data_IF_567215763962
#
_entry.id   IF_567215763962
#
_cell.length_a   1.000
_cell.length_b   1.000
_cell.length_c   1.000
_cell.angle_alpha   90.00
_cell.angle_beta   90.00
_cell.angle_gamma   90.00
#
_symmetry.space_group_name_H-M   'P 1'
#
loop_
_entity.id
_entity.type
_entity.pdbx_description
1 polymer ?
#
# COMPACT_ATOMS: atom_id res chain seq x y z
N UNK A 1 51.15 1.81 5.82
CA UNK A 1 49.63 1.92 4.74
C UNK A 1 48.46 2.27 5.42
N UNK A 2 47.91 3.32 5.93
CA UNK A 2 46.47 2.83 5.90
C UNK A 2 45.65 2.00 4.91
N UNK A 3 45.26 1.05 5.62
CA UNK A 3 44.25 0.42 4.56
C UNK A 3 42.62 1.42 5.03
N UNK A 4 42.16 1.32 3.37
CA UNK A 4 41.06 2.23 3.18
C UNK A 4 39.92 1.88 3.75
N UNK A 5 39.48 2.00 5.07
CA UNK A 5 38.14 2.05 5.11
C UNK A 5 37.28 2.27 4.01
N UNK A 6 36.66 1.25 3.02
CA UNK A 6 35.41 1.12 2.50
C UNK A 6 34.58 1.80 2.98
N UNK A 7 33.73 2.80 3.03
CA UNK A 7 32.11 3.26 3.49
C UNK A 7 32.03 2.21 3.62
N UNK A 8 30.91 2.27 4.95
CA UNK A 8 30.12 0.81 5.03
C UNK A 8 28.83 1.59 4.53
N UNK A 9 28.61 0.97 3.45
CA UNK A 9 27.60 1.23 2.60
C UNK A 9 25.98 0.44 3.43
N UNK A 10 25.52 0.78 4.21
CA UNK A 10 24.45 0.57 4.64
C UNK A 10 23.18 0.01 3.59
N UNK A 11 22.13 -1.04 4.10
CA UNK A 11 21.69 -1.82 2.65
C UNK A 11 20.30 -1.82 3.81
N UNK A 12 18.98 -1.23 2.90
CA UNK A 12 17.69 -1.55 2.84
C UNK A 12 17.49 -2.25 1.58
N UNK A 13 15.91 -2.62 2.01
CA UNK A 13 15.07 -3.33 0.77
C UNK A 13 13.94 -4.06 0.93
N UNK A 14 13.23 -4.72 -0.09
CA UNK A 14 12.23 -5.19 -0.23
C UNK A 14 11.98 -6.53 -0.48
N UNK A 15 11.31 -6.94 0.54
CA UNK A 15 11.05 -8.54 0.62
C UNK A 15 9.28 -8.37 0.10
N UNK A 16 9.05 -9.80 -0.87
CA UNK A 16 7.71 -10.24 -1.83
C UNK A 16 8.30 -10.93 -2.33
N UNK A 17 7.13 -11.55 -3.75
CA UNK A 17 7.23 -12.23 -4.68
C UNK A 17 6.56 -11.43 -5.89
N UNK A 18 7.96 -11.67 -6.89
CA UNK A 18 7.40 -11.69 -8.32
C UNK A 18 7.91 -9.88 -8.37
N UNK A 19 8.55 -8.96 -7.79
CA UNK A 19 8.56 -8.18 -7.41
C UNK A 19 10.03 -6.96 -8.08
N UNK A 20 10.56 -7.38 -8.99
CA UNK A 20 11.58 -7.11 -9.88
C UNK A 20 11.35 -5.71 -10.20
N UNK A 21 9.64 -5.62 -10.91
CA UNK A 21 9.50 -3.94 -11.62
C UNK A 21 9.24 -3.12 -10.00
N UNK A 22 9.90 -3.45 -8.61
CA UNK A 22 9.31 -2.45 -7.35
C UNK A 22 9.70 -0.98 -7.55
N UNK A 23 8.72 -0.38 -7.57
CA UNK A 23 8.86 1.35 -7.46
C UNK A 23 9.56 1.45 -5.74
N UNK A 24 9.86 0.88 -4.89
CA UNK A 24 10.63 1.34 -3.99
C UNK A 24 11.90 1.54 -4.19
N UNK A 25 12.48 -0.20 -5.36
CA UNK A 25 13.65 -0.26 -5.58
C UNK A 25 14.10 1.49 -6.21
N UNK A 26 13.84 1.52 -7.25
CA UNK A 26 13.70 2.77 -7.81
C UNK A 26 13.95 4.46 -7.14
N UNK A 27 12.49 4.55 -6.36
CA UNK A 27 12.73 5.35 -5.02
C UNK A 27 13.56 5.76 -4.15
N UNK A 28 14.06 4.81 -3.41
CA UNK A 28 15.03 5.17 -2.62
C UNK A 28 16.36 5.16 -2.79
N UNK A 29 16.85 4.32 -4.00
CA UNK A 29 17.97 4.45 -4.66
C UNK A 29 18.34 5.97 -5.59
N UNK A 30 17.36 6.33 -6.40
CA UNK A 30 17.14 7.80 -6.49
C UNK A 30 17.16 9.07 -5.38
N UNK A 31 17.29 8.61 -4.47
CA UNK A 31 16.67 9.11 -2.78
C UNK A 31 17.92 9.41 -2.24
N UNK A 32 18.53 8.59 -2.37
CA UNK A 32 20.34 8.29 -1.61
C UNK A 32 21.26 8.30 -2.22
N UNK A 33 21.10 8.71 -3.97
CA UNK A 33 21.87 9.03 -4.69
C UNK A 33 21.78 10.86 -4.56
N UNK A 34 20.62 11.49 -4.79
CA UNK A 34 20.21 12.76 -4.48
C UNK A 34 20.40 13.53 -3.27
N UNK A 35 19.96 12.60 -2.29
CA UNK A 35 21.09 12.89 -0.83
C UNK A 35 22.35 12.54 -0.16
N UNK A 36 22.83 12.36 -1.52
CA UNK A 36 24.50 11.88 -1.31
C UNK A 36 24.58 11.36 0.50
N UNK A 37 23.50 10.11 0.36
CA UNK A 37 23.26 9.21 1.71
C UNK A 37 23.90 7.58 1.30
N UNK A 38 25.18 7.56 1.79
CA UNK A 38 25.97 5.98 1.67
C UNK A 38 25.19 4.62 2.20
N UNK A 39 24.09 4.75 1.35
CA UNK A 39 22.87 4.00 1.39
C UNK A 39 22.51 3.37 -0.09
N UNK A 40 22.02 1.81 0.09
CA UNK A 40 21.62 1.51 -1.37
C UNK A 40 20.39 0.58 -0.40
N UNK A 41 19.34 -0.09 -1.60
CA UNK A 41 18.33 -0.34 -1.59
C UNK A 41 17.79 -1.62 -3.03
N UNK A 42 17.92 -2.62 -2.36
CA UNK A 42 17.19 -3.94 -3.17
C UNK A 42 16.10 -4.53 -2.84
N UNK A 43 15.65 -5.92 -3.80
CA UNK A 43 14.92 -6.37 -3.87
C UNK A 43 15.09 -7.55 -3.27
N UNK A 44 14.62 -8.36 -2.54
CA UNK A 44 14.42 -9.39 -1.63
C UNK A 44 13.72 -10.65 -2.66
N UNK A 45 13.40 -10.64 -3.84
CA UNK A 45 11.89 -11.67 -4.42
C UNK A 45 12.38 -13.25 -3.79
N UNK A 46 11.44 -13.83 -2.75
CA UNK A 46 11.38 -14.51 -2.08
C UNK A 46 9.70 -15.15 -2.83
N UNK A 47 10.09 -16.53 -2.99
CA UNK A 47 8.71 -17.75 -3.61
C UNK A 47 8.14 -18.05 -2.14
N UNK A 48 8.74 -17.86 -1.50
CA UNK A 48 7.92 -17.82 0.32
C UNK A 48 8.80 -17.96 1.47
N UNK A 49 8.21 -17.54 2.61
CA UNK A 49 8.66 -16.87 3.72
C UNK A 49 10.21 -17.66 4.38
N UNK A 50 10.10 -19.20 3.62
CA UNK A 50 10.98 -19.73 4.83
C UNK A 50 12.24 -19.39 4.27
N UNK A 51 12.86 -18.63 3.17
CA UNK A 51 13.77 -17.91 2.79
C UNK A 51 14.42 -16.35 3.88
N UNK A 52 12.94 -16.00 4.25
CA UNK A 52 13.28 -15.01 4.86
C UNK A 52 14.48 -15.06 6.02
N UNK A 53 14.79 -15.88 6.98
CA UNK A 53 15.96 -16.10 7.54
C UNK A 53 17.51 -15.86 7.27
N UNK A 54 17.70 -16.28 6.08
CA UNK A 54 18.68 -16.11 5.60
C UNK A 54 19.11 -14.97 5.00
N UNK A 55 17.97 -14.09 4.35
CA UNK A 55 17.63 -12.72 4.17
C UNK A 55 18.35 -12.12 4.96
N UNK A 56 17.94 -12.27 6.24
CA UNK A 56 18.45 -11.42 7.81
C UNK A 56 19.86 -12.27 7.94
N UNK A 57 20.33 -13.44 7.79
CA UNK A 57 21.66 -13.86 8.44
C UNK A 57 22.85 -13.37 7.17
N UNK A 58 22.47 -13.15 5.51
CA UNK A 58 23.69 -13.14 4.63
C UNK A 58 23.43 -12.10 4.53
N UNK A 59 22.81 -10.57 5.06
CA UNK A 59 22.57 -9.21 4.62
C UNK A 59 22.98 -8.26 6.28
N UNK A 60 23.62 -8.41 6.82
CA UNK A 60 24.53 -8.16 8.13
C UNK A 60 24.59 -6.30 8.33
N UNK A 61 24.90 -5.78 7.63
CA UNK A 61 24.61 -4.56 6.93
C UNK A 61 23.29 -4.15 6.62
N UNK A 62 22.17 -5.15 6.46
CA UNK A 62 20.69 -4.05 6.52
C UNK A 62 20.03 -3.16 8.02
N UNK A 63 19.67 -1.89 7.19
CA UNK A 63 19.24 -1.27 8.61
C UNK A 63 17.42 -0.78 8.65
N UNK A 64 16.76 -1.93 7.40
CA UNK A 64 15.65 -1.64 7.09
C UNK A 64 15.27 -2.74 5.95
N UNK A 65 13.63 -2.84 6.37
CA UNK A 65 12.66 -3.46 4.88
C UNK A 65 11.73 -3.01 5.06
N UNK A 66 11.42 -2.88 3.51
CA UNK A 66 9.47 -3.01 3.20
C UNK A 66 9.12 -4.74 2.93
N UNK A 67 7.78 -4.71 3.19
CA UNK A 67 7.64 -6.00 3.10
C UNK A 67 6.13 -5.78 1.84
N UNK A 68 5.61 -6.09 1.09
CA UNK A 68 4.85 -6.54 -0.22
C UNK A 68 4.09 -7.90 -0.65
N UNK A 69 3.08 -7.64 -1.25
CA UNK A 69 2.11 -8.68 -1.54
C UNK A 69 3.60 -10.38 -1.89
N UNK A 70 2.80 -11.18 -1.52
CA UNK A 70 1.80 -11.52 -0.37
C UNK A 70 2.05 -11.45 0.51
N UNK A 71 3.75 -10.71 1.48
CA UNK A 71 3.74 -11.42 2.89
C UNK A 71 3.55 -10.74 4.01
N UNK A 72 2.53 -9.33 3.75
CA UNK A 72 2.20 -8.45 4.36
C UNK A 72 1.97 -8.87 6.30
N UNK A 73 1.12 -10.09 5.75
CA UNK A 73 0.54 -10.85 6.95
C UNK A 73 1.48 -11.85 7.72
N UNK A 74 2.06 -12.53 6.50
CA UNK A 74 2.51 -14.18 6.95
C UNK A 74 3.80 -13.54 7.74
N UNK A 75 4.32 -12.51 7.42
CA UNK A 75 5.95 -11.73 7.63
C UNK A 75 5.36 -11.60 9.36
N UNK A 76 4.61 -11.45 10.25
CA UNK A 76 4.07 -11.66 11.35
C UNK A 76 4.61 -12.17 12.23
N UNK A 77 4.50 -13.47 12.29
CA UNK A 77 5.29 -14.19 13.11
C UNK A 77 7.09 -14.32 13.46
N UNK A 78 7.75 -13.54 12.23
CA UNK A 78 8.81 -13.57 12.23
C UNK A 78 9.15 -12.15 12.90
N UNK A 79 7.85 -11.08 13.60
CA UNK A 79 8.39 -9.55 14.35
C UNK A 79 8.86 -10.12 15.98
N UNK A 80 9.86 -9.55 16.63
CA UNK A 80 9.89 -9.60 17.82
C UNK A 80 8.28 -8.72 18.30
N UNK A 81 8.92 -7.58 17.72
CA UNK A 81 7.47 -6.39 18.03
C UNK A 81 6.51 -6.02 16.87
N UNK A 82 5.37 -5.82 17.61
CA UNK A 82 4.25 -4.44 16.49
C UNK A 82 4.27 -3.06 16.80
N UNK A 83 4.47 -2.14 16.04
CA UNK A 83 3.64 -0.63 16.42
C UNK A 83 2.39 -0.99 16.18
N UNK A 84 1.42 0.24 17.45
CA UNK A 84 0.16 -0.39 17.80
C UNK A 84 -0.95 -0.22 16.50
N UNK A 85 -0.24 0.53 15.52
CA UNK A 85 -0.82 0.95 14.30
C UNK A 85 -1.16 -0.97 13.73
N UNK A 86 0.42 -1.28 13.38
CA UNK A 86 0.60 -2.58 12.78
C UNK A 86 -0.40 -3.55 13.40
N UNK A 87 -0.18 -3.48 14.36
CA UNK A 87 -1.41 -5.20 15.28
C UNK A 87 -2.37 -4.58 15.08
N UNK A 88 -3.18 -3.10 15.06
CA UNK A 88 -4.49 -2.96 14.82
C UNK A 88 -5.00 -3.34 13.14
N UNK A 89 -4.02 -3.40 12.52
CA UNK A 89 -4.38 -3.58 11.20
C UNK A 89 -3.95 -5.14 10.59
N UNK A 90 -3.14 -5.62 11.30
CA UNK A 90 -3.07 -6.92 11.49
C UNK A 90 -1.99 -6.82 10.01
N UNK A 91 -1.32 -6.18 9.49
CA UNK A 91 -0.27 -6.41 8.37
C UNK A 91 0.91 -5.42 8.61
N UNK A 92 1.95 -5.68 8.54
CA UNK A 92 3.15 -5.24 8.33
C UNK A 92 4.16 -5.07 6.79
N UNK A 93 4.27 -3.93 6.53
CA UNK A 93 4.84 -3.68 5.28
C UNK A 93 6.18 -2.96 5.64
N UNK A 94 6.88 -2.40 6.63
CA UNK A 94 7.79 -1.72 6.69
C UNK A 94 8.35 -2.62 8.71
N UNK A 95 9.74 -3.04 8.16
CA UNK A 95 10.58 -3.71 9.11
C UNK A 95 11.58 -2.92 9.88
N UNK A 96 11.84 -2.58 10.83
CA UNK A 96 13.32 -1.71 11.18
C UNK A 96 13.69 -2.98 12.35
N UNK A 97 14.99 -2.71 11.97
CA UNK A 97 16.18 -3.13 12.98
C UNK A 97 16.57 -2.30 14.60
N UNK A 98 16.26 -2.68 15.52
CA UNK A 98 16.33 -1.83 16.65
C UNK A 98 17.87 -2.03 17.12
N UNK A 99 17.94 -1.18 18.13
CA UNK A 99 19.58 -0.91 18.28
C UNK A 99 20.13 -2.42 19.32
N UNK A 100 19.07 -3.01 19.43
CA UNK A 100 19.58 -4.88 20.24
C UNK A 100 19.34 -5.57 19.23
N UNK A 101 18.77 -5.32 18.03
CA UNK A 101 19.25 -6.91 16.84
C UNK A 101 18.27 -7.13 16.69
N UNK A 102 16.62 -6.70 17.34
CA UNK A 102 15.27 -7.12 17.58
C UNK A 102 14.46 -6.34 15.91
N UNK A 103 13.44 -7.42 15.36
CA UNK A 103 12.69 -6.93 14.72
C UNK A 103 11.58 -5.89 14.71
N UNK A 104 11.07 -4.64 14.67
CA UNK A 104 9.63 -4.53 15.01
C UNK A 104 8.97 -4.22 13.69
N UNK A 105 7.95 -4.49 13.49
CA UNK A 105 7.26 -4.79 12.39
C UNK A 105 6.10 -3.00 12.73
N UNK A 106 6.03 -2.48 11.01
CA UNK A 106 4.74 -1.25 11.38
C UNK A 106 4.05 -1.52 9.68
N UNK A 107 2.89 -0.86 9.88
CA UNK A 107 2.74 -0.38 8.68
C UNK A 107 2.29 0.85 8.29
N UNK A 108 2.66 1.40 7.01
CA UNK A 108 2.57 2.82 7.15
C UNK A 108 2.37 3.11 5.29
N UNK A 109 1.42 1.80 4.69
CA UNK A 109 0.19 2.04 4.34
C UNK A 109 -0.81 3.21 4.48
N UNK A 110 -1.16 2.67 6.53
CA UNK A 110 -2.29 3.51 6.35
C UNK A 110 -1.81 5.10 6.55
N UNK A 111 -0.61 5.50 6.83
CA UNK A 111 0.12 6.87 7.01
C UNK A 111 -0.14 7.24 5.49
N UNK A 112 0.07 6.35 4.66
CA UNK A 112 0.04 7.06 3.08
C UNK A 112 -1.53 7.07 2.30
N UNK A 113 -2.01 6.25 2.85
CA UNK A 113 -3.34 6.55 1.90
C UNK A 113 -4.20 7.55 3.23
N UNK A 114 -4.08 7.60 4.09
CA UNK A 114 -5.06 9.09 4.77
C UNK A 114 -4.36 9.92 4.58
N UNK A 115 -3.05 10.32 4.15
CA UNK A 115 -2.26 11.74 3.84
C UNK A 115 -2.81 11.66 2.13
N UNK A 116 -3.23 10.94 1.50
CA UNK A 116 -3.05 10.67 0.24
C UNK A 116 -5.10 11.22 0.08
N UNK A 117 -5.65 10.70 1.10
CA UNK A 117 -7.48 10.62 0.86
C UNK A 117 -7.59 11.95 1.34
N UNK A 118 -7.25 12.49 2.54
CA UNK A 118 -7.71 13.61 3.45
C UNK A 118 -7.93 15.08 2.57
N UNK A 119 -6.77 15.49 1.48
CA UNK A 119 -7.33 16.37 0.63
C UNK A 119 -8.15 16.04 -0.40
N UNK A 120 -8.77 15.40 -0.44
CA UNK A 120 -9.47 14.90 -1.49
C UNK A 120 -10.71 14.80 -0.98
N UNK A 121 -11.21 14.96 0.11
CA UNK A 121 -12.61 14.81 1.24
C UNK A 121 -13.55 15.70 1.26
N UNK A 122 -14.60 15.68 0.71
CA UNK A 122 -15.53 16.77 0.81
C UNK A 122 -16.88 16.46 1.95
N UNK A 123 -17.38 17.39 2.59
CA UNK A 123 -18.46 17.50 3.75
C UNK A 123 -19.59 16.03 3.35
N UNK A 124 -20.08 15.87 2.20
CA UNK A 124 -20.70 14.74 2.20
C UNK A 124 -20.29 13.22 1.74
N UNK A 125 -18.76 13.34 1.94
CA UNK A 125 -18.33 12.11 1.71
C UNK A 125 -18.82 11.39 3.13
N UNK A 126 -19.48 10.08 3.31
CA UNK A 126 -19.27 9.71 4.69
C UNK A 126 -19.50 7.99 4.18
N UNK A 127 -19.46 7.51 3.61
CA UNK A 127 -19.70 6.16 3.04
C UNK A 127 -18.57 5.92 2.05
N UNK A 128 -18.14 4.32 2.24
CA UNK A 128 -17.10 4.37 1.14
C UNK A 128 -17.29 2.66 0.58
N UNK A 129 -16.89 2.25 -0.72
CA UNK A 129 -17.04 0.65 -0.66
C UNK A 129 -15.40 0.77 -1.27
N UNK A 130 -15.18 -0.62 -0.68
CA UNK A 130 -13.68 -1.07 -1.13
C UNK A 130 -13.83 -2.46 -1.82
N UNK A 131 -13.20 -1.88 -3.37
CA UNK A 131 -13.13 -3.29 -3.94
C UNK A 131 -12.34 -4.08 -3.96
N UNK A 132 -12.49 -5.41 -3.33
CA UNK A 132 -11.51 -6.39 -2.92
C UNK A 132 -10.59 -6.31 -1.72
N UNK A 133 -9.90 -7.69 -0.83
CA UNK A 133 -10.39 -7.70 0.38
C UNK A 133 -8.51 -8.43 0.39
N UNK A 134 -7.39 -8.10 -0.10
CA UNK A 134 -6.42 -8.15 -0.03
C UNK A 134 -5.76 -7.16 1.68
N UNK A 135 -4.44 -7.83 1.66
CA UNK A 135 -3.65 -6.69 2.61
C UNK A 135 -3.67 -5.25 2.76
N UNK A 136 -3.81 -5.06 1.41
CA UNK A 136 -3.35 -3.56 1.58
C UNK A 136 -5.03 -2.92 1.90
N UNK A 137 -6.59 -3.68 1.66
CA UNK A 137 -7.42 -3.28 2.19
C UNK A 137 -7.65 -2.91 3.71
N UNK A 138 -6.84 -3.92 4.28
CA UNK A 138 -6.88 -3.43 5.97
C UNK A 138 -6.46 -2.67 6.46
N UNK A 139 -5.06 -1.62 6.06
CA UNK A 139 -4.69 -0.64 5.90
C UNK A 139 -5.62 0.61 5.79
N UNK A 140 -6.91 0.11 4.55
CA UNK A 140 -7.75 1.49 4.11
C UNK A 140 -8.81 1.21 5.44
N UNK A 141 -9.37 -0.12 5.56
CA UNK A 141 -10.47 0.19 6.65
C UNK A 141 -9.82 0.46 7.80
N UNK A 142 -8.53 0.16 8.48
CA UNK A 142 -8.68 1.30 9.38
C UNK A 142 -8.37 2.84 9.36
N UNK A 143 -7.94 3.16 8.11
CA UNK A 143 -7.82 4.87 7.90
C UNK A 143 -9.31 5.09 7.85
N UNK A 144 -10.48 4.68 7.47
CA UNK A 144 -11.57 4.52 7.60
C UNK A 144 -12.61 4.92 8.60
N UNK A 145 -12.66 3.99 9.35
CA UNK A 145 -12.78 3.63 10.92
C UNK A 145 -11.88 5.11 11.52
N UNK A 146 -10.78 5.29 11.30
CA UNK A 146 -9.98 6.72 12.00
C UNK A 146 -10.44 7.90 11.74
N UNK A 147 -11.36 7.95 10.46
CA UNK A 147 -11.60 9.58 10.08
C UNK A 147 -13.09 9.09 10.06
N UNK A 148 -13.64 8.41 10.75
CA UNK A 148 -15.29 8.15 11.19
C UNK A 148 -15.97 8.29 9.89
N UNK A 149 -15.52 7.00 8.57
CA UNK A 149 -16.20 7.00 7.51
C UNK A 149 -16.83 5.56 7.71
N UNK A 150 -17.80 5.22 7.21
CA UNK A 150 -18.95 3.91 6.99
C UNK A 150 -18.02 3.65 5.91
N UNK A 151 -17.89 2.17 5.68
CA UNK A 151 -17.63 0.89 4.68
C UNK A 151 -18.36 0.20 4.40
N UNK A 152 -18.35 -0.64 3.12
CA UNK A 152 -18.99 -1.84 2.64
C UNK A 152 -17.77 -2.52 1.70
N UNK A 153 -17.68 -3.42 1.92
CA UNK A 153 -16.62 -4.39 0.82
C UNK A 153 -17.14 -4.65 0.04
N UNK A 154 -16.63 -4.62 -1.13
CA UNK A 154 -17.28 -5.30 -2.88
C UNK A 154 -16.10 -6.43 -2.97
N UNK A 155 -17.13 -8.00 -3.39
CA UNK A 155 -16.25 -8.83 -3.30
C UNK A 155 -16.79 -9.48 -4.53
N UNK A 156 -15.70 -10.93 -5.17
CA UNK A 156 -16.88 -11.83 -6.08
C UNK A 156 -17.73 -12.71 -5.46
N UNK A 157 -17.45 -12.95 -3.73
CA UNK A 157 -18.35 -13.58 -3.85
C UNK A 157 -18.56 -12.78 -2.08
N UNK A 158 -19.99 -12.92 -1.84
CA UNK A 158 -20.42 -12.53 -0.78
C UNK A 158 -19.27 -12.85 0.75
N UNK A 159 -19.38 -11.35 1.31
CA UNK A 159 -18.67 -11.75 2.43
C UNK A 159 -19.66 -11.19 3.75
N UNK A 160 -19.08 -11.20 4.72
CA UNK A 160 -20.00 -10.58 6.12
C UNK A 160 -19.84 -8.83 6.38
N UNK A 161 -20.99 -8.32 6.13
CA UNK A 161 -20.81 -6.91 6.03
C UNK A 161 -20.26 -6.48 4.80
N UNK A 162 -20.62 -7.05 2.98
CA UNK A 162 -20.12 -6.70 1.99
C UNK A 162 -21.39 -7.23 0.89
N UNK A 163 -21.48 -6.62 -0.46
CA UNK A 163 -22.13 -6.64 -1.51
C UNK A 163 -21.27 -7.34 -2.22
N UNK A 164 -21.69 -8.28 -3.51
CA UNK A 164 -21.43 -9.15 -4.42
C UNK A 164 -21.33 -7.92 -5.65
N UNK A 165 -20.55 -7.57 -7.06
CA UNK A 165 -20.40 -6.71 -8.12
C UNK A 165 -21.66 -6.92 -8.69
N UNK A 166 -22.56 -7.57 -8.56
CA UNK A 166 -24.07 -7.66 -9.27
C UNK A 166 -24.76 -7.78 -8.04
N UNK A 167 -24.13 -6.57 -6.98
CA UNK A 167 -25.74 -6.21 -5.99
C UNK A 167 -25.41 -5.08 -6.04
N UNK A 168 -24.78 -4.36 -6.51
CA UNK A 168 -24.38 -3.08 -6.66
C UNK A 168 -25.66 -2.27 -7.66
N UNK A 169 -26.52 -1.57 -6.64
CA UNK A 169 -27.59 -0.94 -7.35
C UNK A 169 -27.18 0.68 -7.45
N UNK A 170 -28.07 1.22 -8.01
CA UNK A 170 -27.71 3.27 -7.99
C UNK A 170 -28.00 3.55 -6.54
N UNK A 171 -28.79 3.04 -5.54
CA UNK A 171 -29.04 3.07 -4.20
C UNK A 171 -27.77 3.35 -3.32
N UNK A 172 -27.23 1.89 -3.76
CA UNK A 172 -26.10 1.50 -3.13
C UNK A 172 -24.50 2.30 -3.62
N UNK A 173 -24.85 2.42 -4.68
CA UNK A 173 -23.97 3.73 -5.18
C UNK A 173 -23.46 5.14 -5.11
N UNK A 174 -25.28 5.58 -4.75
CA UNK A 174 -25.41 7.31 -4.48
C UNK A 174 -25.03 6.89 -2.77
N UNK A 175 -25.72 6.20 -2.27
CA UNK A 175 -24.90 6.08 -0.80
C UNK A 175 -23.67 6.05 -0.56
N UNK A 176 -22.94 5.48 -1.00
CA UNK A 176 -21.58 4.96 -0.94
C UNK A 176 -20.38 6.50 -2.23
N UNK A 177 -20.23 7.45 -1.47
CA UNK A 177 -19.57 8.60 -1.95
C UNK A 177 -18.04 8.13 -2.78
N UNK A 178 -17.26 7.56 -1.37
CA UNK A 178 -16.25 7.06 -2.11
C UNK A 178 -16.07 5.79 -2.13
N UNK A 179 -15.28 5.22 -3.34
CA UNK A 179 -15.35 4.10 -4.28
C UNK A 179 -13.38 3.53 -4.43
N UNK A 180 -12.97 2.66 -3.66
CA UNK A 180 -11.45 2.32 -3.93
C UNK A 180 -11.04 0.99 -4.04
N UNK A 181 -10.39 1.01 -5.31
CA UNK A 181 -10.29 -0.04 -5.60
C UNK A 181 -8.88 -0.37 -5.38
N UNK A 182 -9.08 -1.62 -4.36
CA UNK A 182 -7.91 -2.38 -3.80
C UNK A 182 -7.51 -3.85 -4.51
N UNK A 183 -8.11 -3.78 -5.83
CA UNK A 183 -7.45 -4.73 -6.83
C UNK A 183 -6.22 -4.58 -7.63
N UNK A 184 -6.06 -5.85 -8.39
CA UNK A 184 -5.11 -5.55 -9.27
C UNK A 184 -5.56 -5.44 -10.24
N UNK A 185 -7.12 -4.88 -10.87
CA UNK A 185 -7.23 -5.44 -12.14
C UNK A 185 -7.20 -3.41 -12.70
N UNK A 186 -6.65 -3.25 -13.53
CA UNK A 186 -6.46 -2.32 -14.41
C UNK A 186 -4.86 -1.75 -14.64
N UNK A 187 -4.28 -3.14 -14.42
CA UNK A 187 -2.48 -2.85 -13.97
C UNK A 187 -2.07 -4.01 -15.52
N UNK A 188 -0.90 -3.23 -15.93
CA UNK A 188 -0.25 -4.07 -17.21
C UNK A 188 -0.29 -6.01 -16.64
N UNK A 189 -0.66 -6.59 -18.14
CA UNK A 189 -0.86 -6.40 -19.16
C UNK A 189 -2.20 -5.64 -19.27
N UNK A 190 -2.83 -6.06 -18.69
CA UNK A 190 -4.95 -5.70 -18.63
C UNK A 190 -5.34 -4.52 -18.23
N UNK A 191 -4.51 -3.59 -19.18
CA UNK A 191 -4.71 -2.08 -18.61
C UNK A 191 -6.02 -1.69 -18.49
N UNK A 192 -6.88 -2.05 -19.70
CA UNK A 192 -8.12 -2.04 -19.87
C UNK A 192 -9.65 -2.76 -18.93
N UNK A 193 -8.76 -3.55 -17.94
CA UNK A 193 -9.54 -4.06 -17.21
C UNK A 193 -9.85 -3.26 -15.96
N UNK A 194 -10.85 -3.31 -14.98
CA UNK A 194 -11.35 -2.50 -14.38
C UNK A 194 -12.63 -3.01 -13.62
N UNK A 195 -13.18 -2.96 -12.12
CA UNK A 195 -13.94 -3.30 -11.28
C UNK A 195 -15.16 -3.11 -11.76
N UNK A 196 -16.10 -4.18 -12.11
CA UNK A 196 -17.85 -4.19 -12.64
C UNK A 196 -18.84 -3.24 -11.83
N UNK A 197 -19.06 -2.00 -12.01
CA UNK A 197 -19.43 -1.37 -11.74
C UNK A 197 -20.68 -0.49 -12.14
N UNK A 198 -21.99 -0.10 -12.05
CA UNK A 198 -22.29 0.68 -12.48
C UNK A 198 -22.42 1.80 -12.57
N UNK A 199 -21.40 2.13 -13.37
CA UNK A 199 -20.88 3.78 -13.34
C UNK A 199 -22.06 5.12 -14.15
N UNK A 200 -22.62 4.54 -14.54
CA UNK A 200 -23.84 5.54 -15.06
C UNK A 200 -24.63 6.06 -13.59
N UNK A 201 -24.64 5.53 -12.40
CA UNK A 201 -24.51 5.70 -11.33
C UNK A 201 -23.97 6.84 -10.28
N UNK A 202 -22.99 7.33 -10.94
CA UNK A 202 -21.67 8.11 -10.12
C UNK A 202 -22.21 9.67 -10.90
N UNK A 203 -22.05 10.49 -10.42
CA UNK A 203 -21.63 12.11 -10.23
C UNK A 203 -20.96 12.67 -9.46
N UNK A 204 -20.96 14.17 -9.69
CA UNK A 204 -19.65 15.10 -9.26
C UNK A 204 -19.55 14.93 -7.46
N UNK A 205 -20.71 14.38 -6.92
CA UNK A 205 -20.58 13.84 -5.56
C UNK A 205 -19.64 12.61 -5.20
N UNK A 206 -19.20 12.23 -6.37
CA UNK A 206 -18.19 10.50 -6.19
C UNK A 206 -16.83 10.73 -5.65
N UNK A 207 -16.13 10.13 -5.15
CA UNK A 207 -14.28 10.15 -5.32
C UNK A 207 -13.85 8.63 -5.30
N UNK A 208 -13.67 8.27 -6.83
CA UNK A 208 -12.92 7.28 -7.16
C UNK A 208 -11.51 7.39 -6.80
N UNK A 209 -10.96 6.58 -5.94
CA UNK A 209 -9.84 6.17 -5.57
C UNK A 209 -8.51 4.89 -6.00
N UNK A 210 -8.13 4.83 -6.96
CA UNK A 210 -7.66 3.80 -7.08
C UNK A 210 -6.20 3.22 -6.79
N UNK A 211 -5.88 2.25 -5.77
CA UNK A 211 -4.29 2.05 -5.28
C UNK A 211 -3.79 2.22 -6.19
N UNK A 212 -4.05 1.51 -7.33
CA UNK A 212 -3.03 1.24 -9.27
C UNK A 212 -2.33 2.98 -9.30
N UNK A 213 -1.04 2.59 -9.49
CA UNK A 213 -0.45 3.79 -10.31
C UNK A 213 -0.08 4.10 -11.67
N UNK A 214 0.36 2.66 -11.98
CA UNK A 214 0.66 2.50 -13.21
C UNK A 214 -0.01 1.36 -13.57
N UNK A 215 -0.72 1.76 -14.84
CA UNK A 215 -0.92 3.64 -15.55
C UNK A 215 -1.51 4.64 -14.67
N UNK A 216 -0.82 5.69 -15.33
CA UNK A 216 -1.37 7.03 -14.02
C UNK A 216 -2.78 7.30 -14.09
N UNK A 217 -3.61 6.99 -15.06
CA UNK A 217 -5.29 6.95 -15.64
C UNK A 217 -5.67 5.41 -15.73
N UNK A 218 -6.52 4.77 -14.88
CA UNK A 218 -6.77 3.47 -15.12
C UNK A 218 -8.45 3.07 -15.98
N UNK A 219 -8.87 2.26 -16.25
CA UNK A 219 -9.88 2.24 -16.59
C UNK A 219 -10.87 2.59 -15.43
N UNK A 220 -10.93 2.02 -14.78
CA UNK A 220 -11.78 2.56 -13.49
C UNK A 220 -12.00 3.73 -13.43
N UNK A 221 -10.99 4.66 -13.30
CA UNK A 221 -11.10 6.19 -13.46
C UNK A 221 -11.32 6.86 -14.47
N UNK A 222 -11.27 6.66 -15.59
CA UNK A 222 -11.42 7.06 -16.53
C UNK A 222 -13.19 6.78 -16.49
N UNK A 223 -14.17 5.90 -16.58
CA UNK A 223 -15.25 5.91 -16.33
C UNK A 223 -15.64 6.62 -15.18
N UNK A 224 -15.31 6.54 -14.01
CA UNK A 224 -15.43 8.07 -13.01
C UNK A 224 -15.74 9.45 -13.60
N UNK A 225 -14.73 9.60 -14.20
CA UNK A 225 -14.53 10.40 -14.99
C UNK A 225 -15.14 11.21 -15.46
N UNK A 226 -16.02 10.03 -16.55
CA UNK A 226 -16.75 10.27 -17.59
C UNK A 226 -18.05 11.00 -17.07
N UNK A 227 -18.19 10.36 -15.74
CA UNK A 227 -19.20 10.67 -15.13
C UNK A 227 -19.25 11.92 -14.59
N UNK A 228 -18.25 12.62 -14.42
CA UNK A 228 -18.11 13.66 -13.67
C UNK A 228 -17.45 13.38 -12.04
N UNK A 229 -17.15 12.06 -11.43
CA UNK A 229 -16.45 11.88 -10.30
C UNK A 229 -14.84 12.71 -10.10
N UNK A 230 -14.95 12.66 -9.05
CA UNK A 230 -13.33 12.91 -8.58
C UNK A 230 -12.60 12.02 -8.80
N UNK A 231 -11.33 12.06 -9.45
CA UNK A 231 -10.79 10.68 -9.33
C UNK A 231 -9.04 11.17 -8.74
N UNK A 232 -8.42 9.84 -8.43
CA UNK A 232 -6.62 9.81 -7.79
C UNK A 232 -6.35 8.34 -7.86
N UNK A 233 -5.42 8.33 -8.23
CA UNK A 233 -4.36 7.18 -8.18
C UNK A 233 -4.03 6.90 -7.06
N UNK A 234 -3.02 5.83 -6.75
CA UNK A 234 -2.06 5.31 -5.56
C UNK A 234 -0.67 6.36 -5.97
N UNK A 235 -0.34 6.84 -6.48
CA UNK A 235 1.01 7.89 -6.55
C UNK A 235 1.81 8.06 -5.55
N UNK A 236 0.78 9.09 -4.85
CA UNK A 236 0.60 10.04 -3.24
C UNK A 236 0.92 9.05 -2.10
N UNK A 237 -0.18 7.57 -2.48
CA UNK A 237 -0.12 6.77 -1.40
C UNK A 237 1.02 6.19 -1.33
N UNK A 238 1.94 5.99 -1.90
CA UNK A 238 3.33 5.39 -2.70
C UNK A 238 4.15 6.29 -2.15
N UNK A 239 4.29 7.51 -2.52
CA UNK A 239 5.48 8.26 -1.74
C UNK A 239 5.09 8.79 -0.58
N UNK A 240 4.12 9.11 -0.09
CA UNK A 240 4.02 8.90 1.16
C UNK A 240 4.28 7.77 2.08
N UNK A 241 3.89 6.55 2.01
CA UNK A 241 3.89 5.64 2.83
C UNK A 241 5.69 5.35 2.46
N UNK A 242 6.54 5.61 1.63
CA UNK A 242 8.23 5.22 1.29
C UNK A 242 8.83 6.28 2.19
N UNK A 243 8.12 7.62 2.14
CA UNK A 243 8.87 8.33 2.92
C UNK A 243 8.62 8.26 4.32
N UNK A 244 7.41 7.97 4.83
CA UNK A 244 6.72 7.33 6.28
C UNK A 244 8.31 6.03 6.64
N UNK A 245 8.50 5.29 5.88
CA UNK A 245 9.23 4.22 6.47
C UNK A 245 10.74 4.94 6.33
N UNK A 246 10.98 5.65 5.47
CA UNK A 246 12.32 6.40 5.15
C UNK A 246 12.26 6.57 6.89
N UNK A 247 11.24 7.71 7.66
CA UNK A 247 11.94 8.45 9.17
C UNK A 247 11.28 7.34 10.10
N UNK A 248 10.98 5.88 9.49
CA UNK A 248 10.90 5.28 10.62
C UNK A 248 12.27 4.47 10.91
N UNK A 249 13.04 4.33 9.54
CA UNK A 249 14.40 3.46 9.95
C UNK A 249 15.42 4.61 10.77
N UNK A 250 15.53 5.68 10.44
CA UNK A 250 16.21 6.76 10.89
C UNK A 250 16.11 7.79 12.38
N UNK A 251 15.63 6.79 12.58
CA UNK A 251 15.22 6.40 14.45
C UNK A 251 15.91 5.97 15.12
#
# INVERSE_FOLDING_TARGET
>A
MAKKQGNIVYKFGLVGRHIEYSFSRHFFNEKFKNEGLPYYYQNFDLEDLSGFRAVLEQNSDLKGLNVTIPYKESIIPYMDRLSKTAKRIGAVNTIKFTKKGNLKGYNTDAFGFKNSLKPLLSKHHQSALILGTGGASKAIVYVLIKLGLSFNYVSRSKRDNGFTYDELTAEIIKTHQIIINCTPLGTFPNVDECPNLPYEHLDTRHLLFDLIYNPSMTEFMKRGASQGAQVSNGKKMLELQAEKAWSIWMT
#
